data_IF_597317819328
#
_entry.id   IF_597317819328
#
_cell.length_a   1.000
_cell.length_b   1.000
_cell.length_c   1.000
_cell.angle_alpha   90.00
_cell.angle_beta   90.00
_cell.angle_gamma   90.00
#
_symmetry.space_group_name_H-M   'P 1'
#
loop_
_entity.id
_entity.type
_entity.pdbx_description
1 polymer ?
#
# COMPACT_ATOMS: atom_id res chain seq x y z
N UNK A 1 19.56 15.07 29.00
CA UNK A 1 20.31 15.05 28.80
C UNK A 1 20.81 16.04 27.96
N UNK A 2 21.49 17.18 28.21
CA UNK A 2 21.56 18.87 27.66
C UNK A 2 22.41 18.64 26.35
N UNK A 3 21.59 18.75 25.06
CA UNK A 3 22.28 18.68 24.23
C UNK A 3 22.86 19.68 23.81
N UNK A 4 23.98 19.65 23.22
CA UNK A 4 25.19 20.85 22.60
C UNK A 4 24.47 21.82 21.55
N UNK A 5 24.34 23.08 21.59
CA UNK A 5 23.72 23.31 20.54
C UNK A 5 25.08 24.63 19.59
N UNK A 6 24.38 24.99 18.77
CA UNK A 6 25.38 25.62 17.65
C UNK A 6 25.75 27.15 18.50
N UNK A 7 25.03 27.68 19.34
CA UNK A 7 25.09 28.81 20.54
C UNK A 7 26.18 28.24 21.14
N UNK A 8 26.20 27.01 22.03
CA UNK A 8 27.44 27.01 22.81
C UNK A 8 28.78 26.78 22.00
N UNK A 9 28.77 26.15 20.74
CA UNK A 9 29.86 26.37 19.85
C UNK A 9 30.12 27.80 19.28
N UNK A 10 29.93 28.62 19.14
CA UNK A 10 29.78 30.14 19.16
C UNK A 10 30.54 30.72 20.34
N UNK A 11 29.37 30.13 21.49
CA UNK A 11 30.25 30.95 22.82
C UNK A 11 31.29 30.69 23.20
N UNK A 12 31.88 29.38 23.16
CA UNK A 12 33.38 28.38 23.28
C UNK A 12 34.42 29.46 22.19
N UNK A 13 33.71 29.77 20.66
CA UNK A 13 34.97 30.32 19.86
C UNK A 13 34.67 32.15 19.53
N UNK A 14 34.08 32.55 20.84
CA UNK A 14 33.86 33.99 20.82
C UNK A 14 33.21 34.28 19.05
N UNK A 15 32.99 33.86 18.43
CA UNK A 15 32.43 34.03 17.24
C UNK A 15 30.42 34.19 17.17
N UNK A 16 30.28 34.60 16.18
CA UNK A 16 28.42 34.85 15.89
C UNK A 16 27.66 33.32 15.92
N UNK A 17 26.65 33.06 15.95
CA UNK A 17 25.68 31.86 15.50
C UNK A 17 25.53 31.68 14.18
N UNK A 18 25.47 32.69 13.42
CA UNK A 18 25.86 32.98 12.36
C UNK A 18 26.84 31.85 11.66
N UNK A 19 27.84 32.77 12.14
CA UNK A 19 29.32 32.20 11.57
C UNK A 19 29.51 30.71 11.80
N UNK A 20 29.26 30.37 12.89
CA UNK A 20 29.39 29.10 12.93
C UNK A 20 28.34 28.10 12.17
N UNK A 21 26.73 28.48 11.87
CA UNK A 21 25.64 27.73 11.04
C UNK A 21 26.64 28.09 9.73
N UNK A 22 27.04 28.90 9.06
CA UNK A 22 27.30 28.95 7.76
C UNK A 22 29.14 28.04 7.79
N UNK A 23 29.69 28.27 8.88
CA UNK A 23 31.14 27.22 8.91
C UNK A 23 30.59 25.28 8.90
N UNK A 24 30.15 25.33 9.48
CA UNK A 24 29.44 24.13 9.40
C UNK A 24 28.73 23.47 8.42
N UNK A 25 28.00 24.44 7.29
CA UNK A 25 27.18 24.14 5.97
C UNK A 25 28.32 24.18 4.82
N UNK A 26 29.71 24.39 5.29
CA UNK A 26 30.55 24.78 3.50
C UNK A 26 30.78 25.95 3.27
N UNK A 27 30.17 27.14 4.08
CA UNK A 27 29.53 28.21 2.96
C UNK A 27 30.95 28.72 2.72
N UNK A 28 31.35 29.03 1.51
CA UNK A 28 32.12 29.58 0.36
C UNK A 28 32.74 30.78 1.02
N UNK A 29 31.86 31.35 1.79
CA UNK A 29 32.09 32.83 2.20
C UNK A 29 33.01 32.84 3.43
N UNK A 30 33.00 31.85 4.03
CA UNK A 30 33.83 31.45 5.54
C UNK A 30 34.95 31.26 5.32
N UNK A 31 35.97 31.69 5.85
CA UNK A 31 37.67 31.66 5.99
C UNK A 31 37.60 30.02 6.16
N UNK A 32 38.70 29.39 5.38
CA UNK A 32 39.10 27.91 5.68
C UNK A 32 39.67 27.77 6.91
N UNK A 33 40.27 28.49 7.39
CA UNK A 33 40.96 29.06 9.08
C UNK A 33 39.71 28.64 10.30
N UNK A 34 38.93 29.61 9.81
CA UNK A 34 37.60 29.62 10.52
C UNK A 34 36.61 28.44 10.20
N UNK A 35 36.27 27.71 9.06
CA UNK A 35 35.63 26.21 9.21
C UNK A 35 36.24 25.48 9.62
N UNK A 36 37.39 25.45 10.21
CA UNK A 36 38.59 24.08 10.52
C UNK A 36 38.06 24.08 11.98
N UNK A 37 38.50 25.52 12.65
CA UNK A 37 38.47 25.44 13.88
C UNK A 37 37.02 25.26 14.35
N UNK A 38 35.65 25.51 13.95
CA UNK A 38 34.77 25.22 13.95
C UNK A 38 34.25 23.88 14.07
N UNK A 39 34.92 23.34 13.11
CA UNK A 39 34.38 21.90 12.79
C UNK A 39 35.04 21.16 13.88
N UNK A 40 36.03 21.34 14.46
CA UNK A 40 37.13 20.80 15.30
C UNK A 40 36.59 21.19 16.67
N UNK A 41 35.99 22.30 17.24
CA UNK A 41 35.29 22.48 18.53
C UNK A 41 34.10 21.84 18.25
N UNK A 42 33.16 21.71 17.23
CA UNK A 42 32.28 20.96 17.09
C UNK A 42 32.32 19.62 17.51
N UNK A 43 33.26 18.82 17.29
CA UNK A 43 33.62 17.52 17.30
C UNK A 43 33.99 17.22 19.17
N UNK A 44 34.76 18.40 19.41
CA UNK A 44 35.25 18.42 20.91
C UNK A 44 34.02 18.39 22.03
N UNK A 45 33.07 19.32 21.50
CA UNK A 45 31.63 19.49 22.40
C UNK A 45 31.01 18.46 22.09
N UNK A 46 31.36 17.19 20.95
CA UNK A 46 30.12 16.53 20.66
C UNK A 46 28.93 16.75 20.43
N UNK A 47 28.73 18.06 19.38
CA UNK A 47 27.96 18.73 18.56
C UNK A 47 27.36 17.77 17.51
N UNK A 48 25.87 16.93 17.76
CA UNK A 48 25.22 16.47 16.66
C UNK A 48 24.93 17.66 16.11
N UNK A 49 24.72 17.73 14.64
CA UNK A 49 23.77 18.67 13.75
C UNK A 49 22.18 18.23 14.61
N UNK A 50 21.58 19.01 14.26
CA UNK A 50 19.84 18.74 14.57
C UNK A 50 19.98 18.28 13.16
N UNK A 51 19.19 17.35 13.02
CA UNK A 51 18.38 17.37 11.47
C UNK A 51 16.67 17.80 11.42
N UNK A 52 16.21 18.18 12.44
CA UNK A 52 15.02 18.88 12.02
C UNK A 52 15.28 20.57 12.27
N UNK A 53 16.18 21.19 12.56
CA UNK A 53 16.45 22.57 13.03
C UNK A 53 16.92 22.72 11.09
N UNK A 54 17.96 21.49 10.58
CA UNK A 54 18.53 21.59 9.21
C UNK A 54 17.19 21.95 8.28
N UNK A 55 16.58 20.91 8.39
CA UNK A 55 15.37 20.50 7.77
C UNK A 55 14.10 21.62 7.78
N UNK A 56 14.15 22.49 8.76
CA UNK A 56 13.30 23.84 8.88
C UNK A 56 14.06 24.52 7.67
N UNK A 57 15.33 25.18 7.91
CA UNK A 57 16.12 25.83 6.91
C UNK A 57 16.02 25.35 5.34
N UNK A 58 15.73 24.08 4.93
CA UNK A 58 15.83 23.84 3.92
C UNK A 58 14.53 23.58 3.14
N UNK A 59 13.42 23.78 3.94
CA UNK A 59 11.88 23.87 4.00
C UNK A 59 11.84 22.27 3.28
N UNK A 60 12.50 20.89 3.80
CA UNK A 60 11.98 19.72 3.29
C UNK A 60 12.66 18.75 4.47
N UNK A 61 11.76 17.47 4.94
CA UNK A 61 12.05 16.81 5.57
C UNK A 61 13.18 15.46 5.09
N UNK A 62 13.45 15.41 4.15
CA UNK A 62 13.92 14.13 3.12
C UNK A 62 13.29 12.83 3.57
N UNK A 63 11.76 13.11 4.36
CA UNK A 63 10.83 12.10 4.85
C UNK A 63 9.74 11.67 3.87
N UNK A 64 9.20 11.06 3.43
CA UNK A 64 8.22 10.38 3.05
C UNK A 64 7.08 9.65 4.08
N UNK A 65 6.01 9.99 4.35
CA UNK A 65 4.98 8.98 4.68
C UNK A 65 4.56 8.24 3.71
N UNK A 66 4.76 6.79 4.90
CA UNK A 66 3.83 5.50 3.93
C UNK A 66 2.25 5.19 4.69
N UNK A 67 1.52 5.40 3.98
CA UNK A 67 0.12 5.29 5.16
C UNK A 67 -0.17 3.52 4.78
N UNK A 68 -0.90 2.67 5.16
CA UNK A 68 -1.02 1.51 4.93
C UNK A 68 -2.54 1.10 5.40
N UNK A 69 -3.13 0.49 4.97
CA UNK A 69 -4.36 -0.51 5.20
C UNK A 69 -4.83 -1.48 6.78
N UNK A 70 -3.67 -2.17 6.31
CA UNK A 70 -2.98 -3.46 7.33
C UNK A 70 -1.36 -3.54 6.90
N UNK A 71 -0.88 -4.66 8.19
CA UNK A 71 0.66 -4.79 7.96
C UNK A 71 0.83 -6.47 8.47
N UNK A 72 -0.44 -6.86 8.72
CA UNK A 72 -0.12 -8.32 8.91
C UNK A 72 -0.09 -9.28 7.70
N UNK A 73 -0.28 -8.81 7.02
CA UNK A 73 -0.22 -9.79 5.29
C UNK A 73 1.12 -9.33 4.80
N UNK A 74 1.93 -10.40 3.64
CA UNK A 74 2.95 -10.30 3.17
C UNK A 74 2.67 -8.89 2.00
N UNK A 75 1.66 -8.79 1.67
CA UNK A 75 0.89 -7.94 0.21
C UNK A 75 1.35 -6.36 1.29
N UNK A 76 1.39 -5.68 1.89
CA UNK A 76 1.81 -4.52 2.29
C UNK A 76 3.43 -4.06 2.57
N UNK A 77 3.90 -5.39 3.03
CA UNK A 77 5.59 -5.65 3.09
C UNK A 77 6.66 -5.79 2.30
N UNK A 78 5.61 -6.22 0.78
CA UNK A 78 6.36 -6.13 -0.61
C UNK A 78 5.76 -5.16 -1.28
N UNK A 79 4.90 -4.33 -0.91
CA UNK A 79 5.35 -2.67 -1.15
C UNK A 79 5.97 -1.73 -0.99
N UNK A 80 6.10 -2.26 0.59
CA UNK A 80 7.10 -1.36 1.35
C UNK A 80 8.49 -1.59 0.76
N UNK A 81 9.18 -2.53 0.57
CA UNK A 81 10.04 -3.06 -0.01
C UNK A 81 10.47 -2.52 -1.62
N UNK A 82 9.53 -2.38 -2.25
CA UNK A 82 9.58 -1.80 -3.49
C UNK A 82 10.05 0.23 -3.41
N UNK A 83 9.10 0.48 -2.43
CA UNK A 83 9.10 2.19 -1.97
C UNK A 83 10.31 2.43 -1.62
N UNK A 84 11.10 1.18 -0.56
CA UNK A 84 12.08 1.62 0.54
C UNK A 84 13.49 1.47 -1.01
N UNK A 85 13.27 0.82 -1.43
CA UNK A 85 14.47 0.46 -2.52
C UNK A 85 14.43 1.66 -3.48
N UNK A 86 13.80 2.59 -3.27
CA UNK A 86 13.87 3.41 -4.59
C UNK A 86 14.08 5.06 -3.56
N UNK A 87 13.80 4.95 -2.28
CA UNK A 87 13.93 6.08 -1.67
C UNK A 87 15.35 5.90 -0.51
N UNK A 88 15.33 5.08 -0.25
CA UNK A 88 16.93 5.09 0.55
C UNK A 88 18.09 4.91 -0.77
N UNK A 89 17.89 4.98 -1.83
CA UNK A 89 19.08 5.44 -3.04
C UNK A 89 19.14 6.96 -3.20
N UNK A 90 17.80 7.37 -2.93
CA UNK A 90 17.57 9.26 -3.13
C UNK A 90 17.82 9.59 -1.57
N UNK A 91 18.44 8.91 -0.45
CA UNK A 91 18.40 9.18 0.70
C UNK A 91 17.65 9.90 1.66
N UNK A 92 16.33 9.26 0.97
CA UNK A 92 15.16 9.52 1.65
C UNK A 92 14.44 8.68 2.47
N UNK A 93 13.99 9.64 3.68
CA UNK A 93 13.60 8.51 5.01
C UNK A 93 12.08 8.24 4.95
N UNK A 94 11.91 6.94 5.44
CA UNK A 94 10.57 6.65 5.47
C UNK A 94 9.83 6.34 6.56
N UNK A 95 8.57 7.46 6.99
CA UNK A 95 7.84 6.83 7.96
C UNK A 95 6.50 6.14 7.66
N UNK A 96 5.98 5.08 8.39
CA UNK A 96 5.64 3.96 7.73
C UNK A 96 4.09 4.00 9.06
N UNK A 97 2.67 4.23 8.54
CA UNK A 97 1.71 3.97 9.81
C UNK A 97 0.83 3.23 9.34
N UNK A 98 0.11 2.55 9.79
CA UNK A 98 -0.82 1.53 9.29
C UNK A 98 -2.18 2.48 10.14
N UNK A 99 -3.24 2.02 9.44
CA UNK A 99 -4.79 2.50 10.17
C UNK A 99 -5.28 1.10 10.79
N UNK A 100 -4.87 0.03 10.51
CA UNK A 100 -5.75 -1.57 10.88
C UNK A 100 -7.01 -0.93 9.95
N UNK A 101 -7.48 -1.06 8.90
CA UNK A 101 -8.37 -1.26 8.10
C UNK A 101 -9.66 0.11 8.77
N UNK A 102 -9.36 0.97 9.26
CA UNK A 102 -9.99 2.47 9.97
C UNK A 102 -10.21 3.46 9.77
N UNK A 103 -10.58 4.06 8.89
CA UNK A 103 -10.95 5.44 8.45
C UNK A 103 -9.84 6.99 9.47
N UNK A 104 -10.79 6.26 10.30
CA UNK A 104 -10.16 7.01 11.70
C UNK A 104 -8.96 7.50 12.28
N UNK A 105 -8.74 6.20 11.92
CA UNK A 105 -7.17 5.98 12.30
C UNK A 105 -6.29 6.45 11.13
N UNK A 106 -6.82 6.32 9.98
CA UNK A 106 -6.07 6.85 8.61
C UNK A 106 -6.22 8.46 8.77
N UNK A 107 -7.39 9.05 9.18
CA UNK A 107 -7.02 10.54 9.32
C UNK A 107 -6.40 10.53 10.99
N UNK A 108 -6.10 10.41 11.74
CA UNK A 108 -4.89 10.39 12.46
C UNK A 108 -3.79 10.10 11.90
N UNK A 109 -3.64 9.66 10.97
CA UNK A 109 -2.17 9.08 11.11
C UNK A 109 -2.23 10.13 9.61
N UNK A 110 -2.91 10.88 8.93
CA UNK A 110 -2.84 11.97 7.82
C UNK A 110 -2.13 12.83 8.76
N UNK A 111 -2.74 13.51 9.72
CA UNK A 111 -2.55 14.18 10.63
C UNK A 111 -1.09 14.74 11.69
N UNK A 112 -0.79 13.20 11.57
CA UNK A 112 0.60 12.99 12.51
C UNK A 112 1.59 13.34 11.29
N UNK A 113 1.51 12.96 9.70
CA UNK A 113 2.15 12.99 9.25
C UNK A 113 2.69 14.66 8.21
N UNK A 114 1.48 15.05 8.74
CA UNK A 114 1.06 16.57 8.91
C UNK A 114 1.86 17.20 9.79
N UNK A 115 1.79 17.08 10.96
CA UNK A 115 2.85 17.59 12.03
C UNK A 115 4.19 17.48 12.01
N UNK A 116 4.54 16.21 11.46
CA UNK A 116 5.95 15.57 11.25
C UNK A 116 6.66 16.47 9.82
N UNK A 117 5.62 17.29 8.99
CA UNK A 117 6.02 17.97 8.01
C UNK A 117 6.98 16.82 7.36
N UNK A 118 5.84 15.49 6.96
CA UNK A 118 6.60 15.09 5.51
C UNK A 118 6.51 15.93 3.89
N UNK A 119 7.46 15.85 3.52
CA UNK A 119 7.74 16.00 2.28
C UNK A 119 6.44 15.24 1.14
N UNK A 120 6.41 13.84 1.11
CA UNK A 120 5.08 13.66 0.39
C UNK A 120 4.22 12.44 0.89
N UNK A 121 3.41 11.93 0.51
CA UNK A 121 2.57 10.82 0.87
C UNK A 121 2.40 9.64 0.19
N UNK A 122 2.76 8.13 0.43
CA UNK A 122 2.24 7.03 -0.16
C UNK A 122 1.10 6.36 0.13
N UNK A 123 0.03 6.36 -0.19
CA UNK A 123 -1.43 5.78 0.35
C UNK A 123 -2.22 4.83 -0.09
N UNK A 124 -2.13 4.06 1.05
CA UNK A 124 -3.16 2.71 0.18
C UNK A 124 -4.81 2.89 1.09
N UNK A 125 -5.29 3.40 0.81
CA UNK A 125 -6.78 4.17 1.48
C UNK A 125 -7.40 2.77 1.87
N UNK A 126 -8.08 2.80 3.70
CA UNK A 126 -9.11 1.90 4.44
C UNK A 126 -10.38 2.15 3.33
N UNK A 127 -10.71 3.10 2.93
CA UNK A 127 -12.24 3.50 2.28
C UNK A 127 -11.74 4.37 1.26
N UNK A 128 -12.70 4.17 0.19
CA UNK A 128 -12.29 5.11 -1.06
C UNK A 128 -13.39 6.62 -0.70
N UNK A 129 -14.11 6.12 0.19
CA UNK A 129 -15.24 7.38 0.28
C UNK A 129 -14.78 8.33 1.74
N UNK A 130 -14.13 8.11 2.61
CA UNK A 130 -13.84 8.71 3.90
C UNK A 130 -12.78 9.42 3.65
N UNK A 131 -12.09 10.48 4.40
CA UNK A 131 -10.93 11.29 4.36
C UNK A 131 -10.63 12.08 3.11
N UNK A 132 -11.58 12.14 2.39
CA UNK A 132 -11.39 12.66 0.69
C UNK A 132 -10.92 14.10 1.08
N UNK A 133 -11.61 15.00 1.84
CA UNK A 133 -11.41 16.11 1.58
C UNK A 133 -10.09 16.54 2.21
N UNK A 134 -10.18 15.98 3.86
CA UNK A 134 -8.28 15.87 4.32
C UNK A 134 -7.19 15.74 3.41
N UNK A 135 -7.26 14.63 2.26
CA UNK A 135 -6.15 14.65 1.05
C UNK A 135 -6.61 15.73 0.00
N UNK A 136 -7.34 16.38 0.01
CA UNK A 136 -7.72 17.62 -1.21
C UNK A 136 -6.98 18.88 -0.34
N UNK A 137 -7.22 19.06 0.83
CA UNK A 137 -6.45 19.80 1.55
C UNK A 137 -4.85 20.04 1.87
N UNK A 138 -4.46 18.66 2.23
CA UNK A 138 -2.95 18.37 1.75
C UNK A 138 -2.54 18.66 0.56
N UNK A 139 -3.05 18.13 -0.24
CA UNK A 139 -2.66 18.58 -1.87
C UNK A 139 -2.60 20.24 -1.92
N UNK A 140 -3.97 20.78 -1.79
CA UNK A 140 -3.58 22.21 -1.69
C UNK A 140 -2.43 23.06 -0.95
N UNK A 141 -2.11 22.67 -0.06
CA UNK A 141 -1.19 22.80 0.90
C UNK A 141 0.11 22.51 0.33
N UNK A 142 0.16 22.22 -0.45
CA UNK A 142 1.35 21.73 -1.18
C UNK A 142 2.32 20.22 -1.56
N UNK A 143 1.71 19.79 -0.60
CA UNK A 143 2.01 18.29 -0.30
C UNK A 143 1.68 17.11 -1.76
N UNK A 144 2.89 16.40 -1.62
CA UNK A 144 2.59 15.17 -2.67
C UNK A 144 2.24 14.16 -2.40
N UNK A 145 0.86 13.85 -3.13
CA UNK A 145 0.57 12.83 -1.97
C UNK A 145 0.06 11.72 -4.08
N UNK A 146 0.34 10.58 -3.68
CA UNK A 146 0.40 9.17 -4.63
C UNK A 146 -0.44 8.51 -3.85
N UNK A 147 -1.32 7.82 -4.54
CA UNK A 147 -2.07 6.33 -3.82
C UNK A 147 -1.90 5.15 -5.36
N UNK A 148 -2.04 4.06 -4.45
CA UNK A 148 -1.33 2.66 -4.72
C UNK A 148 -2.78 2.04 -4.05
N UNK A 149 -2.91 0.50 -5.18
CA UNK A 149 -3.26 -0.34 -5.16
C UNK A 149 -5.06 0.35 -4.80
N UNK A 150 -5.30 0.55 -3.68
CA UNK A 150 -6.79 0.70 -3.12
C UNK A 150 -6.53 2.84 -3.23
N UNK A 151 -7.56 2.95 -4.22
CA UNK A 151 -7.44 4.59 -4.60
C UNK A 151 -9.12 5.27 -4.49
N UNK A 152 -8.83 6.52 -4.06
CA UNK A 152 -10.18 7.12 -3.86
C UNK A 152 -11.00 7.72 -4.94
N UNK A 153 -12.24 7.23 -4.78
CA UNK A 153 -13.24 7.83 -6.10
C UNK A 153 -13.23 8.75 -6.55
N UNK A 154 -12.92 9.38 -7.85
CA UNK A 154 -13.24 10.81 -8.25
C UNK A 154 -11.91 11.65 -7.97
N UNK A 155 -11.02 11.55 -7.04
CA UNK A 155 -9.79 12.25 -6.53
C UNK A 155 -8.67 11.51 -7.59
N UNK A 156 -8.48 13.05 -8.20
CA UNK A 156 -7.42 13.46 -9.87
C UNK A 156 -6.20 13.35 -9.04
N UNK A 157 -5.58 12.71 -8.72
CA UNK A 157 -3.86 12.76 -7.75
C UNK A 157 -3.52 11.18 -8.64
N UNK A 158 -2.00 11.70 -8.72
CA UNK A 158 -0.76 10.57 -9.11
C UNK A 158 -1.24 8.82 -8.16
N UNK A 159 -1.44 7.56 -9.72
CA UNK A 159 -2.06 6.52 -8.82
C UNK A 159 -0.85 5.62 -9.43
N UNK A 160 -0.67 4.57 -8.89
CA UNK A 160 0.07 3.31 -9.58
C UNK A 160 -1.08 1.81 -8.72
N UNK A 161 -1.75 1.80 -9.61
CA UNK A 161 -3.02 0.25 -9.78
C UNK A 161 -2.97 -0.84 -10.66
N UNK A 162 -3.43 -2.16 -10.84
CA UNK A 162 -3.53 -2.39 -11.34
C UNK A 162 -5.20 -2.83 -12.21
N UNK A 163 -5.67 -3.30 -13.09
CA UNK A 163 -6.72 -3.30 -13.68
C UNK A 163 -7.67 -4.68 -12.95
N UNK A 164 -8.32 -4.23 -11.79
CA UNK A 164 -9.04 -5.32 -11.14
C UNK A 164 -10.34 -5.54 -11.87
N UNK A 165 -10.79 -4.88 -12.84
CA UNK A 165 -12.44 -5.46 -13.09
C UNK A 165 -11.52 -6.52 -14.41
N UNK A 166 -10.86 -5.95 -15.21
CA UNK A 166 -10.11 -7.14 -16.60
C UNK A 166 -9.61 -8.38 -15.84
N UNK A 167 -8.70 -8.25 -14.34
CA UNK A 167 -8.10 -9.39 -13.82
C UNK A 167 -9.08 -10.09 -13.44
N UNK A 168 -10.14 -9.99 -12.49
CA UNK A 168 -11.19 -10.44 -12.19
C UNK A 168 -12.22 -11.27 -13.35
N UNK A 169 -12.54 -10.32 -14.22
CA UNK A 169 -12.75 -10.76 -15.63
C UNK A 169 -12.36 -11.88 -16.39
N UNK A 170 -10.67 -12.12 -16.22
CA UNK A 170 -9.94 -13.45 -16.60
C UNK A 170 -9.75 -14.20 -15.90
N UNK A 171 -9.68 -14.36 -14.77
CA UNK A 171 -9.84 -15.36 -13.60
C UNK A 171 -10.85 -15.85 -13.46
N UNK A 172 -12.28 -15.12 -13.63
CA UNK A 172 -13.89 -15.94 -13.48
C UNK A 172 -13.56 -16.76 -15.09
N UNK A 173 -13.47 -16.03 -16.21
CA UNK A 173 -13.62 -16.69 -17.36
C UNK A 173 -12.49 -18.14 -17.31
N UNK A 174 -11.54 -18.19 -16.75
CA UNK A 174 -10.46 -19.39 -16.66
C UNK A 174 -11.09 -20.46 -16.25
N UNK A 175 -11.77 -19.62 -14.63
CA UNK A 175 -12.79 -21.01 -14.08
C UNK A 175 -13.81 -21.67 -15.16
N UNK A 176 -14.82 -20.94 -15.97
CA UNK A 176 -15.77 -20.81 -16.63
C UNK A 176 -15.04 -22.14 -17.65
N UNK A 177 -13.92 -21.71 -18.17
CA UNK A 177 -13.16 -22.83 -19.14
C UNK A 177 -12.66 -24.11 -18.89
N UNK A 178 -12.70 -24.01 -17.21
CA UNK A 178 -12.04 -25.35 -16.84
C UNK A 178 -13.31 -25.89 -16.78
N UNK A 179 -14.68 -25.52 -16.86
CA UNK A 179 -16.12 -26.60 -16.54
C UNK A 179 -16.54 -25.84 -15.22
N UNK A 180 -16.49 -25.33 -15.14
CA UNK A 180 -16.78 -24.39 -13.47
C UNK A 180 -18.32 -23.39 -14.07
N UNK A 181 -19.59 -23.27 -13.29
CA UNK A 181 -20.74 -22.75 -14.05
C UNK A 181 -21.41 -22.24 -12.79
N UNK A 182 -21.03 -22.76 -11.42
CA UNK A 182 -21.50 -22.14 -10.35
C UNK A 182 -20.68 -21.37 -9.18
N UNK A 183 -20.16 -20.10 -10.03
CA UNK A 183 -19.25 -19.45 -9.21
C UNK A 183 -19.12 -18.76 -8.03
N UNK A 184 -19.22 -18.76 -6.80
CA UNK A 184 -19.72 -18.01 -5.50
C UNK A 184 -18.27 -17.23 -5.74
N UNK A 185 -18.97 -15.63 -5.62
CA UNK A 185 -17.67 -14.99 -5.42
C UNK A 185 -17.37 -14.31 -3.61
N UNK A 186 -16.74 -14.35 -2.94
CA UNK A 186 -16.08 -13.47 -1.63
C UNK A 186 -16.07 -12.24 -2.14
N UNK A 187 -16.73 -11.18 -2.62
CA UNK A 187 -16.75 -9.79 -2.51
C UNK A 187 -15.66 -9.34 -1.72
N UNK A 188 -15.20 -9.63 -0.30
CA UNK A 188 -15.07 -8.57 0.53
C UNK A 188 -15.88 -7.30 0.97
N UNK A 189 -15.18 -6.30 1.56
CA UNK A 189 -15.59 -4.86 2.41
C UNK A 189 -16.03 -4.20 1.28
N UNK A 190 -17.67 -3.66 0.94
CA UNK A 190 -18.08 -2.54 0.14
C UNK A 190 -17.38 -0.85 -0.03
N UNK A 191 -16.62 -1.04 1.30
CA UNK A 191 -16.01 0.33 1.25
C UNK A 191 -14.56 0.43 0.69
N UNK A 192 -13.96 -0.42 -0.03
CA UNK A 192 -12.69 -1.01 -1.18
C UNK A 192 -13.01 -0.64 -2.05
N UNK A 193 -12.54 -0.02 -3.22
CA UNK A 193 -13.18 0.59 -4.51
C UNK A 193 -12.52 -1.05 -5.18
N UNK A 194 -11.22 -1.71 -5.04
CA UNK A 194 -10.60 -2.83 -5.69
C UNK A 194 -12.10 -3.84 -5.58
N UNK A 195 -12.90 -4.25 -4.02
CA UNK A 195 -14.03 -5.21 -4.07
C UNK A 195 -14.84 -5.12 -5.27
N UNK A 196 -15.14 -3.44 -5.11
CA UNK A 196 -16.12 -3.47 -6.21
C UNK A 196 -15.72 -3.31 -7.71
N UNK A 197 -14.62 -3.39 -7.86
CA UNK A 197 -14.07 -3.26 -9.76
C UNK A 197 -13.81 -4.60 -9.71
N UNK A 198 -13.40 -5.75 -8.82
CA UNK A 198 -13.46 -7.01 -9.03
C UNK A 198 -14.59 -7.73 -8.93
N UNK A 199 -15.83 -7.35 -8.44
CA UNK A 199 -17.09 -7.39 -8.44
C UNK A 199 -17.81 -7.61 -9.26
N UNK A 200 -17.29 -6.34 -9.89
CA UNK A 200 -17.68 -6.08 -11.97
C UNK A 200 -17.36 -6.88 -12.78
N UNK A 201 -15.39 -7.27 -12.59
CA UNK A 201 -15.03 -8.15 -13.51
C UNK A 201 -15.58 -9.62 -13.52
N UNK A 202 -16.38 -9.96 -12.24
CA UNK A 202 -16.59 -11.28 -11.78
C UNK A 202 -17.91 -11.10 -12.62
N UNK A 203 -18.88 -10.54 -12.76
CA UNK A 203 -20.29 -9.90 -13.44
C UNK A 203 -19.83 -10.11 -14.65
N UNK A 204 -19.64 -9.40 -15.30
CA UNK A 204 -19.32 -9.32 -16.59
C UNK A 204 -18.81 -10.54 -17.56
N UNK A 205 -17.79 -11.63 -16.52
CA UNK A 205 -17.69 -13.10 -17.23
C UNK A 205 -18.99 -13.49 -17.25
N UNK A 206 -19.62 -13.43 -15.78
CA UNK A 206 -20.60 -14.36 -15.57
C UNK A 206 -22.22 -14.54 -16.49
N UNK A 207 -22.17 -13.29 -16.89
CA UNK A 207 -23.14 -12.62 -17.86
C UNK A 207 -22.73 -12.71 -19.25
N UNK A 208 -21.33 -12.41 -19.58
CA UNK A 208 -21.29 -13.25 -20.75
C UNK A 208 -21.16 -14.84 -21.29
N UNK A 209 -21.10 -15.68 -20.36
CA UNK A 209 -21.08 -16.81 -20.74
C UNK A 209 -22.85 -17.18 -19.59
N UNK A 210 -23.75 -16.17 -20.09
CA UNK A 210 -25.21 -16.52 -19.27
C UNK A 210 -25.23 -17.85 -17.90
N UNK A 211 -24.48 -17.33 -16.65
CA UNK A 211 -23.74 -18.10 -15.55
C UNK A 211 -24.47 -17.02 -14.60
N UNK A 212 -24.48 -15.97 -14.90
CA UNK A 212 -25.02 -15.08 -13.65
C UNK A 212 -25.72 -15.15 -12.88
N UNK A 213 -25.72 -15.32 -11.27
CA UNK A 213 -26.80 -15.84 -10.52
C UNK A 213 -26.07 -14.72 -9.56
N UNK A 214 -26.94 -13.58 -9.00
CA UNK A 214 -26.73 -12.36 -7.75
C UNK A 214 -26.07 -12.69 -6.55
N UNK A 215 -27.27 -13.99 -6.50
CA UNK A 215 -27.16 -14.94 -5.43
C UNK A 215 -26.20 -15.86 -4.73
N UNK A 216 -24.96 -15.62 -5.57
CA UNK A 216 -23.89 -15.90 -5.52
C UNK A 216 -22.53 -15.23 -5.46
N UNK A 217 -23.44 -13.75 -5.18
CA UNK A 217 -22.31 -12.72 -4.61
C UNK A 217 -22.21 -12.47 -3.34
N UNK A 218 -21.49 -12.63 -2.32
CA UNK A 218 -21.60 -12.95 -0.83
C UNK A 218 -20.71 -11.99 -0.49
N UNK A 219 -21.23 -11.10 0.27
CA UNK A 219 -20.36 -10.02 0.82
C UNK A 219 -20.15 -10.96 2.22
N UNK A 220 -18.46 -10.18 2.44
CA UNK A 220 -17.44 -10.54 3.64
C UNK A 220 -16.38 -9.76 4.23
N UNK A 221 -16.27 -10.31 5.33
CA UNK A 221 -15.06 -9.54 6.03
C UNK A 221 -13.54 -9.84 4.92
N UNK A 222 -12.21 -9.96 5.73
CA UNK A 222 -10.84 -9.63 4.54
C UNK A 222 -10.01 -11.08 5.00
N UNK A 223 -10.61 -11.27 6.38
CA UNK A 223 -10.01 -12.63 7.32
C UNK A 223 -9.86 -13.97 6.96
N UNK A 224 -8.69 -15.04 7.29
CA UNK A 224 -9.11 -16.22 6.76
C UNK A 224 -10.67 -16.67 7.63
N UNK A 225 -11.05 -16.50 8.62
CA UNK A 225 -12.05 -16.33 9.69
C UNK A 225 -12.98 -16.37 8.78
N UNK A 226 -13.44 -14.70 8.30
CA UNK A 226 -14.38 -14.65 7.09
C UNK A 226 -14.79 -15.45 5.98
N UNK A 227 -13.50 -15.94 5.39
CA UNK A 227 -13.77 -16.91 4.59
C UNK A 227 -14.16 -17.89 4.94
N UNK A 228 -14.05 -18.78 5.89
CA UNK A 228 -14.53 -20.02 6.39
C UNK A 228 -15.71 -19.49 6.91
N UNK A 229 -15.86 -18.63 8.02
CA UNK A 229 -17.36 -18.44 8.62
C UNK A 229 -18.61 -18.27 7.24
N UNK A 230 -18.02 -17.95 5.29
CA UNK A 230 -19.14 -17.61 4.53
C UNK A 230 -19.46 -19.12 3.87
N UNK A 231 -18.38 -20.14 4.19
CA UNK A 231 -18.54 -21.33 3.84
C UNK A 231 -19.12 -22.10 4.48
N UNK A 232 -19.09 -21.74 5.99
CA UNK A 232 -20.50 -22.26 6.57
C UNK A 232 -21.56 -22.11 6.50
N UNK A 233 -21.88 -20.85 6.12
CA UNK A 233 -23.41 -20.26 5.68
C UNK A 233 -23.57 -20.99 4.35
N UNK A 234 -22.80 -21.03 3.38
CA UNK A 234 -23.54 -21.30 2.03
C UNK A 234 -23.42 -22.91 2.05
N UNK A 235 -22.97 -23.45 3.03
CA UNK A 235 -22.99 -24.97 3.15
C UNK A 235 -24.89 -25.09 3.77
N UNK A 236 -24.62 -24.42 5.10
CA UNK A 236 -25.85 -24.43 6.21
C UNK A 236 -26.86 -24.35 5.31
N UNK A 237 -27.10 -23.02 4.55
CA UNK A 237 -28.05 -22.73 3.03
C UNK A 237 -28.40 -23.48 2.23
N UNK A 238 -27.54 -24.50 1.97
CA UNK A 238 -27.50 -25.94 1.16
C UNK A 238 -27.29 -25.00 0.00
N UNK A 239 -26.66 -23.63 -0.35
CA UNK A 239 -26.30 -23.13 -1.70
C UNK A 239 -25.70 -24.26 -2.65
N UNK A 240 -25.61 -24.39 -3.89
CA UNK A 240 -24.78 -25.50 -5.08
C UNK A 240 -23.91 -24.39 -5.32
N UNK A 241 -22.93 -24.92 -5.21
CA UNK A 241 -21.32 -23.86 -5.88
C UNK A 241 -20.45 -25.44 -6.58
N UNK A 242 -19.78 -25.03 -7.42
CA UNK A 242 -18.52 -25.53 -8.13
C UNK A 242 -17.19 -25.21 -8.04
N UNK A 243 -16.89 -23.42 -7.68
CA UNK A 243 -15.95 -22.52 -7.41
C UNK A 243 -16.35 -22.04 -6.23
N UNK A 244 -15.35 -21.23 -6.09
CA UNK A 244 -15.10 -20.22 -5.27
C UNK A 244 -14.01 -19.05 -5.75
N UNK A 245 -14.34 -17.96 -5.85
CA UNK A 245 -13.61 -16.65 -6.20
C UNK A 245 -13.23 -16.22 -5.02
N UNK A 246 -12.44 -15.58 -4.47
CA UNK A 246 -12.36 -14.89 -3.31
C UNK A 246 -11.42 -13.15 -3.60
N UNK A 247 -12.21 -12.43 -2.94
CA UNK A 247 -11.18 -11.12 -2.84
C UNK A 247 -9.88 -10.85 -2.90
N UNK A 248 -9.45 -11.83 -2.15
CA UNK A 248 -7.82 -12.30 -1.75
C UNK A 248 -7.88 -13.68 -1.18
N UNK A 249 -6.61 -13.67 -1.30
CA UNK A 249 -6.12 -15.28 -0.91
C UNK A 249 -5.80 -15.36 0.22
N UNK A 250 -6.19 -14.40 1.44
CA UNK A 250 -6.70 -14.37 2.51
C UNK A 250 -7.85 -15.03 2.72
N UNK A 251 -9.19 -14.10 2.06
CA UNK A 251 -10.20 -15.37 2.06
C UNK A 251 -10.39 -16.89 1.33
N UNK A 252 -9.86 -16.26 0.13
CA UNK A 252 -9.47 -17.87 -0.83
C UNK A 252 -9.00 -19.01 0.41
N UNK A 253 -8.11 -19.08 0.92
CA UNK A 253 -7.11 -20.03 2.44
C UNK A 253 -8.26 -20.07 3.05
N UNK A 254 -8.92 -19.32 3.66
CA UNK A 254 -9.97 -19.47 4.89
C UNK A 254 -10.68 -20.40 4.32
N UNK A 255 -11.50 -20.27 2.92
CA UNK A 255 -12.60 -20.56 2.42
C UNK A 255 -12.29 -22.51 1.74
N UNK A 256 -11.11 -22.45 1.32
CA UNK A 256 -10.47 -24.06 1.21
C UNK A 256 -10.10 -24.86 2.41
N UNK A 257 -9.74 -24.36 3.30
CA UNK A 257 -9.37 -24.50 4.39
C UNK A 257 -10.58 -25.49 5.08
N UNK A 258 -11.57 -24.20 5.05
CA UNK A 258 -12.83 -24.96 5.65
C UNK A 258 -13.51 -25.78 4.68
N UNK A 259 -13.72 -26.03 3.49
CA UNK A 259 -14.42 -26.68 2.74
C UNK A 259 -13.81 -27.89 3.07
N UNK A 260 -12.14 -27.93 3.01
CA UNK A 260 -11.36 -29.57 3.29
C UNK A 260 -11.98 -30.20 4.73
N UNK A 261 -11.91 -28.98 5.86
CA UNK A 261 -12.54 -29.38 6.93
C UNK A 261 -13.97 -30.10 7.13
N UNK A 262 -14.92 -29.69 6.05
CA UNK A 262 -16.18 -30.50 6.09
C UNK A 262 -15.70 -31.56 5.16
N UNK A 263 -14.71 -31.95 4.11
CA UNK A 263 -14.68 -32.91 3.87
C UNK A 263 -14.73 -32.99 2.37
N UNK A 264 -14.82 -31.91 1.33
CA UNK A 264 -15.23 -31.26 0.58
C UNK A 264 -13.79 -31.71 -0.31
N UNK A 265 -13.57 -32.50 -1.28
CA UNK A 265 -11.91 -32.30 -2.25
C UNK A 265 -11.89 -30.90 -2.90
N UNK A 266 -11.03 -30.38 -3.27
CA UNK A 266 -10.62 -29.23 -3.82
C UNK A 266 -9.15 -29.63 -3.90
N UNK A 267 -8.83 -30.20 -5.79
CA UNK A 267 -9.66 -29.33 -6.54
C UNK A 267 -11.06 -30.25 -7.38
N UNK A 268 -11.29 -31.45 -6.93
CA UNK A 268 -11.55 -32.42 -7.44
C UNK A 268 -13.22 -32.20 -7.52
N UNK A 269 -14.10 -32.02 -6.53
CA UNK A 269 -15.29 -31.18 -6.18
C UNK A 269 -15.28 -29.59 -6.77
N UNK A 270 -14.38 -29.10 -5.86
CA UNK A 270 -14.40 -27.62 -5.53
C UNK A 270 -13.38 -26.94 -6.12
N UNK A 271 -13.54 -25.75 -7.11
CA UNK A 271 -12.59 -24.94 -7.23
C UNK A 271 -12.26 -23.72 -6.28
N UNK A 272 -10.82 -23.31 -6.22
CA UNK A 272 -10.99 -22.44 -4.93
C UNK A 272 -9.49 -21.25 -5.55
N UNK A 273 -10.33 -19.92 -6.03
CA UNK A 273 -9.57 -19.05 -6.55
C UNK A 273 -9.04 -17.81 -5.68
N UNK A 274 -8.18 -17.09 -5.58
CA UNK A 274 -7.98 -15.80 -5.49
C UNK A 274 -7.13 -14.62 -5.69
N UNK A 275 -6.93 -13.67 -5.28
CA UNK A 275 -6.22 -12.46 -5.69
C UNK A 275 -5.31 -11.69 -4.98
N UNK A 276 -4.23 -11.62 -4.96
CA UNK A 276 -2.79 -11.07 -4.54
C UNK A 276 -1.77 -11.25 -4.53
N UNK A 277 -1.59 -12.71 -4.76
CA UNK A 277 -0.18 -13.71 -5.68
C UNK A 277 0.61 -13.61 -4.52
N UNK A 278 0.45 -13.07 -3.07
CA UNK A 278 1.50 -13.49 -1.74
C UNK A 278 2.16 -14.78 -1.94
N UNK A 279 3.20 -14.91 -1.50
CA UNK A 279 3.63 -16.11 -0.50
C UNK A 279 2.64 -17.36 0.14
N UNK A 280 1.42 -16.14 0.89
CA UNK A 280 0.30 -17.26 1.63
C UNK A 280 -0.06 -18.21 0.50
N UNK A 281 -0.42 -17.76 -0.99
CA UNK A 281 -1.13 -18.74 -1.89
C UNK A 281 -0.06 -20.16 -2.16
N UNK A 282 1.26 -19.70 -1.99
CA UNK A 282 2.32 -20.88 -1.99
C UNK A 282 2.42 -22.10 -1.02
N UNK A 283 2.04 -21.81 -0.15
CA UNK A 283 2.52 -22.42 1.65
C UNK A 283 1.62 -23.46 1.97
N UNK A 284 0.28 -23.29 1.74
CA UNK A 284 -1.18 -23.67 1.80
C UNK A 284 -1.11 -25.14 0.78
N UNK A 285 -1.54 -25.99 1.32
CA UNK A 285 -1.87 -27.49 0.03
C UNK A 285 -3.55 -27.73 0.13
N UNK A 286 -4.01 -27.70 -1.10
CA UNK A 286 -3.92 -27.45 -2.31
C UNK A 286 -3.17 -25.69 -2.45
N UNK A 287 -1.97 -25.60 -3.05
CA UNK A 287 -1.25 -24.49 -3.53
C UNK A 287 -3.00 -22.98 -4.05
N UNK A 288 -3.06 -21.90 -4.13
CA UNK A 288 -4.20 -21.34 -4.67
C UNK A 288 -3.87 -20.48 -6.13
N UNK A 289 -4.53 -21.03 -6.99
CA UNK A 289 -4.81 -20.05 -8.02
C UNK A 289 -5.46 -18.45 -7.81
N UNK A 290 -4.09 -18.05 -8.27
CA UNK A 290 -4.34 -16.77 -8.06
C UNK A 290 -4.26 -15.40 -9.39
N UNK A 291 -4.53 -14.04 -9.22
CA UNK A 291 -4.09 -13.05 -9.94
C UNK A 291 -2.63 -12.40 -9.22
N UNK A 292 -1.71 -12.35 -9.70
CA UNK A 292 -0.33 -11.89 -8.83
C UNK A 292 -0.45 -10.51 -9.29
N UNK A 293 -0.55 -9.41 -8.67
CA UNK A 293 0.31 -8.16 -8.51
C UNK A 293 1.47 -7.58 -8.70
N UNK A 294 2.07 -6.95 -9.20
CA UNK A 294 3.99 -7.22 -9.22
C UNK A 294 3.83 -5.91 -7.76
N UNK A 295 3.58 -6.29 -6.67
CA UNK A 295 3.71 -5.84 -5.38
C UNK A 295 4.92 -5.05 -5.70
N UNK A 296 6.30 -5.33 -5.48
CA UNK A 296 7.41 -4.63 -5.45
C UNK A 296 7.51 -3.79 -6.53
N UNK A 297 6.75 -3.63 -7.78
CA UNK A 297 7.29 -2.53 -8.82
C UNK A 297 6.34 -1.59 -8.69
N UNK A 298 4.80 -1.74 -8.10
CA UNK A 298 3.60 -1.29 -7.51
C UNK A 298 4.88 -0.07 -6.81
N UNK A 299 5.20 -0.42 -5.20
CA UNK A 299 6.06 0.30 -4.43
C UNK A 299 7.01 1.67 -4.90
N UNK A 300 7.83 0.72 -6.04
CA UNK A 300 9.05 1.17 -6.69
C UNK A 300 8.24 2.17 -7.75
N UNK A 301 7.05 2.22 -8.52
CA UNK A 301 6.74 3.28 -9.54
C UNK A 301 5.95 4.03 -8.48
N UNK A 302 5.20 3.45 -7.06
CA UNK A 302 4.87 5.14 -6.11
C UNK A 302 5.87 6.01 -5.72
N UNK A 303 7.08 5.37 -5.09
CA UNK A 303 8.58 6.03 -4.78
C UNK A 303 8.40 6.88 -5.80
N UNK A 304 9.11 6.26 -6.88
CA UNK A 304 8.93 7.06 -8.30
C UNK A 304 8.20 8.42 -8.36
N UNK A 305 6.73 8.52 -8.42
CA UNK A 305 5.81 9.00 -8.84
C UNK A 305 5.42 10.40 -7.46
N UNK A 306 5.71 10.00 -6.17
CA UNK A 306 6.16 10.82 -5.17
C UNK A 306 7.01 11.80 -5.31
N UNK A 307 8.42 10.98 -5.49
CA UNK A 307 9.20 12.22 -5.61
C UNK A 307 9.42 12.78 -6.90
N UNK A 308 8.84 12.51 -8.19
CA UNK A 308 8.39 13.25 -9.50
C UNK A 308 7.36 14.79 -8.90
N UNK A 309 6.45 14.05 -7.94
CA UNK A 309 5.63 15.37 -7.25
C UNK A 309 6.25 16.23 -6.65
N UNK A 310 7.10 16.09 -5.93
CA UNK A 310 8.11 16.97 -5.16
C UNK A 310 8.98 17.42 -5.82
N UNK A 311 9.36 17.17 -6.56
CA UNK A 311 10.28 18.44 -7.46
C UNK A 311 9.52 18.38 -8.69
N UNK A 312 8.34 18.18 -9.28
CA UNK A 312 7.63 19.14 -9.67
C UNK A 312 5.93 19.30 -9.58
N UNK A 313 5.52 19.82 -8.98
CA UNK A 313 4.32 20.14 -8.32
C UNK A 313 3.20 20.13 -9.49
N UNK A 314 3.65 21.25 -10.51
CA UNK A 314 3.14 21.26 -11.35
C UNK A 314 2.62 19.82 -12.68
N UNK A 315 3.29 18.95 -12.23
CA UNK A 315 3.37 17.25 -13.27
C UNK A 315 1.79 17.32 -13.11
N UNK A 316 1.20 16.94 -14.24
CA UNK A 316 -0.45 16.32 -14.98
C UNK A 316 -0.52 15.16 -13.60
N UNK A 317 -1.36 15.12 -13.46
CA UNK A 317 -1.85 13.44 -12.09
C UNK A 317 -2.09 12.45 -13.40
N UNK A 318 -1.70 11.45 -12.81
CA UNK A 318 -1.31 10.20 -14.13
C UNK A 318 -1.35 8.53 -13.18
N UNK A 319 -2.37 8.16 -14.06
CA UNK A 319 -2.59 7.00 -13.26
C UNK A 319 -1.34 5.91 -14.41
N UNK A 320 -1.09 4.68 -13.18
CA UNK A 320 0.08 3.93 -13.97
C UNK A 320 -0.47 2.56 -13.60
N UNK A 321 -0.95 2.20 -14.52
CA UNK A 321 -1.34 0.81 -14.71
C UNK A 321 -0.75 -0.34 -14.97
N UNK A 322 -0.33 -1.28 -13.78
CA UNK A 322 0.76 -2.20 -14.06
C UNK A 322 -0.19 -3.45 -14.50
N UNK A 323 0.50 -4.53 -15.07
CA UNK A 323 0.21 -5.78 -15.57
C UNK A 323 0.18 -6.74 -14.25
N UNK A 324 -0.90 -7.64 -13.83
CA UNK A 324 -1.25 -8.52 -13.37
C UNK A 324 -0.47 -9.89 -13.59
N UNK A 325 -0.33 -11.50 -13.44
CA UNK A 325 -0.25 -12.55 -13.82
C UNK A 325 -1.11 -13.24 -13.50
N UNK A 326 -1.80 -14.13 -13.99
CA UNK A 326 -2.29 -15.24 -13.61
C UNK A 326 -1.78 -16.42 -12.99
N UNK A 327 -1.41 -16.97 -11.89
CA UNK A 327 -0.90 -18.35 -11.33
C UNK A 327 -1.88 -19.47 -11.59
N UNK A 328 -1.64 -20.15 -12.40
CA UNK A 328 -2.69 -21.04 -12.21
C UNK A 328 -1.54 -22.30 -11.24
N UNK A 329 -1.95 -23.07 -9.96
CA UNK A 329 -2.34 -23.67 -9.29
C UNK A 329 -2.89 -24.82 -9.28
N UNK A 330 -2.95 -25.76 -7.88
CA UNK A 330 -3.37 -27.09 -7.60
C UNK A 330 -5.13 -26.88 -7.06
N UNK A 331 -5.22 -25.62 -6.34
CA UNK A 331 -6.66 -25.49 -6.57
C UNK A 331 -7.62 -25.20 -7.39
N UNK A 332 -7.20 -25.21 -8.71
CA UNK A 332 -7.96 -25.32 -9.61
C UNK A 332 -7.35 -26.29 -10.72
N UNK A 333 -7.07 -27.61 -10.27
CA UNK A 333 -6.20 -29.04 -11.16
C UNK A 333 -5.27 -28.85 -11.83
N UNK A 334 -4.57 -27.64 -11.73
CA UNK A 334 -3.23 -27.17 -12.52
C UNK A 334 -1.73 -27.46 -12.06
#
# INVERSE_FOLDING_TARGET
MKHVTIKDIARSLCISVSTVSRALTDDKNIRRETREMVVEEAKRLGYKRNPVAMNLKMGRTNTIGVIVPEMHTPYASQVINGIQDVLYKKNQKVMIAESDEKPERELENLKMMEQFMVDGLIVSLCSYRKNIEMYQQLAADGMAIVFYDRIPYGLKMPQVVVDDNVDSYFMVEHLIRLGRKRIVYLQGPDDIYNAYQRGLGYREAMEKFHLFDPSLIVKTGMTFKDGADTIDRLIYNKVEFDAVFAFTDTLAIGAQNRLRALGKRVPEEIFVAGFSGTELSTIVSPQITTMEPPLEEMGRKAAELVMEKINNPEMEDRQVVLKTTMQCRESTGE
#
